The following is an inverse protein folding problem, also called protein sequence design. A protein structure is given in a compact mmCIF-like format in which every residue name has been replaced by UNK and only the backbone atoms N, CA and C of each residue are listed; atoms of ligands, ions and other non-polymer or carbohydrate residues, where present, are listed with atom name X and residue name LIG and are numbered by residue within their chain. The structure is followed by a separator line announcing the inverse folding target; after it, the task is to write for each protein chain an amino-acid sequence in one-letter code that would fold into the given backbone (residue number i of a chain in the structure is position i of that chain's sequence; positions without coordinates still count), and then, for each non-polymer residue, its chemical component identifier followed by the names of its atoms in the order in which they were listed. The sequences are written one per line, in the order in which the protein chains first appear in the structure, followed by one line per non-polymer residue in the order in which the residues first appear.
data_IF_509918096647
#
_entry.id   IF_509918096647
#
_cell.length_a   1.000
_cell.length_b   1.000
_cell.length_c   1.000
_cell.angle_alpha   90.00
_cell.angle_beta   90.00
_cell.angle_gamma   90.00
#
_symmetry.space_group_name_H-M   'P 1'
#
loop_
_entity.id
_entity.type
_entity.pdbx_description
1 polymer ?
#
# COMPACT_ATOMS: atom_id res chain seq x y z
N UNK A 1 8.22 2.61 -19.10
CA UNK A 1 8.67 2.52 -17.69
C UNK A 1 8.34 0.79 -17.68
N UNK A 2 9.28 0.28 -16.48
CA UNK A 2 9.91 -1.12 -16.58
C UNK A 2 8.55 -2.08 -16.44
N UNK A 3 7.56 -2.00 -15.93
CA UNK A 3 6.50 -2.84 -15.46
C UNK A 3 4.95 -2.22 -16.21
N UNK A 4 4.91 -1.69 -17.23
CA UNK A 4 3.76 -1.66 -17.79
C UNK A 4 2.53 -0.17 -17.29
N UNK A 5 1.57 0.04 -17.48
CA UNK A 5 0.56 0.23 -16.98
C UNK A 5 0.27 0.56 -15.53
N UNK A 6 0.46 0.95 -14.24
CA UNK A 6 -0.52 0.93 -13.10
C UNK A 6 -1.96 0.57 -13.01
N UNK A 7 -3.43 1.21 -14.07
CA UNK A 7 -4.34 0.97 -14.30
C UNK A 7 -4.43 0.00 -14.46
N UNK A 8 -3.49 -0.84 -15.83
CA UNK A 8 -4.03 -1.76 -16.18
C UNK A 8 -3.32 -2.84 -15.32
N UNK A 9 -2.35 -2.77 -14.38
CA UNK A 9 -2.30 -3.88 -13.54
C UNK A 9 -3.15 -3.99 -12.85
N UNK A 10 -3.63 -2.98 -11.83
CA UNK A 10 -5.16 -2.70 -10.80
C UNK A 10 -6.26 -3.78 -11.63
N UNK A 11 -6.63 -3.21 -13.20
CA UNK A 11 -7.75 -4.04 -13.44
C UNK A 11 -7.22 -5.50 -13.52
N UNK A 12 -6.32 -6.17 -13.80
CA UNK A 12 -5.81 -7.55 -14.20
C UNK A 12 -6.05 -8.13 -12.94
N UNK A 13 -5.56 -7.57 -11.95
CA UNK A 13 -5.31 -8.05 -10.18
C UNK A 13 -6.35 -8.21 -9.55
N UNK A 14 -7.92 -7.19 -10.27
CA UNK A 14 -9.21 -7.37 -10.01
C UNK A 14 -9.56 -8.72 -9.98
N UNK A 15 -9.22 -9.51 -11.27
CA UNK A 15 -9.60 -10.72 -11.86
C UNK A 15 -9.85 -11.38 -10.63
N UNK A 16 -8.42 -11.28 -9.18
CA UNK A 16 -7.91 -12.25 -8.38
C UNK A 16 -8.30 -12.01 -7.28
N UNK A 17 -8.85 -10.82 -6.90
CA UNK A 17 -9.42 -10.40 -5.38
C UNK A 17 -10.41 -11.51 -4.81
N UNK A 18 -11.27 -12.24 -5.32
CA UNK A 18 -12.06 -13.08 -4.76
C UNK A 18 -11.15 -14.69 -4.06
N UNK A 19 -10.25 -14.72 -4.96
CA UNK A 19 -9.45 -15.88 -4.98
C UNK A 19 -9.29 -16.41 -3.55
N UNK A 20 -9.54 -17.49 -2.75
CA UNK A 20 -9.39 -17.63 -1.29
C UNK A 20 -7.45 -17.59 -0.87
N UNK A 21 -7.15 -18.08 -2.26
CA UNK A 21 -5.46 -18.00 -2.05
C UNK A 21 -4.69 -16.74 -2.49
N UNK A 22 -5.26 -15.55 -2.50
CA UNK A 22 -4.75 -14.32 -2.82
C UNK A 22 -5.21 -13.70 -1.59
N UNK A 23 -4.78 -12.61 -0.76
CA UNK A 23 -5.04 -11.76 0.00
C UNK A 23 -4.59 -10.46 -0.67
N UNK A 24 -5.66 -9.40 -1.07
CA UNK A 24 -5.96 -8.04 -1.19
C UNK A 24 -5.38 -6.84 -0.25
N UNK A 25 -4.15 -6.35 -0.20
CA UNK A 25 -3.87 -5.29 1.01
C UNK A 25 -3.71 -3.97 0.25
N UNK A 26 -4.18 -3.29 1.00
CA UNK A 26 -3.54 -1.61 0.52
C UNK A 26 -2.02 -0.98 1.32
N UNK A 27 -1.50 -0.45 0.68
CA UNK A 27 -0.44 0.51 1.54
C UNK A 27 -1.40 1.39 3.16
N UNK A 28 -2.25 1.68 2.36
CA UNK A 28 -2.85 3.02 3.00
C UNK A 28 -3.38 2.33 4.22
N UNK A 29 -4.33 1.23 4.42
CA UNK A 29 -4.99 0.27 5.80
C UNK A 29 -3.65 -0.12 6.26
N UNK A 30 -2.30 -0.79 5.61
CA UNK A 30 -1.46 -0.82 6.94
C UNK A 30 -0.95 0.72 7.39
N UNK A 31 -1.06 1.57 6.70
CA UNK A 31 -0.79 2.83 7.46
C UNK A 31 -1.82 3.35 8.69
N UNK A 32 -2.92 2.97 8.21
CA UNK A 32 -3.97 3.29 9.26
C UNK A 32 -4.18 2.52 10.66
N UNK A 33 -4.23 1.00 10.15
CA UNK A 33 -3.57 0.19 11.36
C UNK A 33 -3.17 -0.80 11.06
N UNK A 34 -1.82 -0.98 11.38
CA UNK A 34 -0.89 -1.85 10.78
C UNK A 34 -0.97 -3.19 12.27
N UNK A 35 -1.05 -3.30 12.89
CA UNK A 35 -1.31 -3.92 13.89
C UNK A 35 -2.74 -4.75 13.34
N UNK A 36 -3.79 -4.26 12.93
CA UNK A 36 -4.79 -5.24 12.54
C UNK A 36 -4.08 -5.71 10.66
N UNK A 37 -3.54 -5.40 9.87
CA UNK A 37 -2.95 -5.76 8.87
C UNK A 37 -1.83 -6.68 9.39
N UNK A 38 -1.27 -6.80 10.57
CA UNK A 38 -0.65 -8.10 10.49
C UNK A 38 -1.15 -9.27 11.00
N UNK A 39 -2.23 -8.86 12.31
CA UNK A 39 -3.46 -10.10 12.36
C UNK A 39 -4.12 -10.60 10.86
N UNK A 40 -4.58 -9.55 9.94
CA UNK A 40 -4.91 -10.20 8.73
C UNK A 40 -3.73 -10.89 8.00
N UNK A 41 -2.64 -10.68 7.59
CA UNK A 41 -1.81 -11.69 7.21
C UNK A 41 -1.74 -12.89 8.15
N UNK A 42 -1.45 -13.02 9.60
CA UNK A 42 -1.25 -13.84 9.87
C UNK A 42 -2.06 -15.24 9.80
N UNK A 43 -3.48 -14.56 10.17
CA UNK A 43 -4.79 -15.46 9.93
C UNK A 43 -4.51 -15.87 8.41
N UNK A 44 -4.45 -15.17 6.97
CA UNK A 44 -4.60 -15.82 5.86
C UNK A 44 -3.47 -16.78 5.66
N UNK A 45 -1.72 -16.90 6.24
CA UNK A 45 -1.28 -17.91 6.55
C UNK A 45 -1.87 -18.87 7.77
N UNK A 46 -2.51 -18.59 7.89
CA UNK A 46 -2.79 -19.97 9.45
C UNK A 46 -1.73 -19.74 10.60
N UNK A 47 -1.23 -18.42 10.56
CA UNK A 47 0.05 -18.32 11.87
C UNK A 47 -1.00 -18.02 13.03
N UNK A 48 -0.69 -18.60 13.76
CA UNK A 48 -1.12 -18.19 15.49
C UNK A 48 -0.38 -17.11 15.82
N UNK A 49 -0.36 -15.76 16.82
CA UNK A 49 0.04 -14.55 17.18
C UNK A 49 -0.29 -14.14 18.43
N UNK A 50 0.41 -13.88 18.99
CA UNK A 50 0.59 -13.83 20.57
C UNK A 50 0.52 -12.27 20.43
N UNK A 51 0.24 -11.32 21.64
CA UNK A 51 -0.37 -9.92 21.45
C UNK A 51 1.17 -9.78 21.58
N UNK A 52 2.49 -9.97 22.13
CA UNK A 52 3.61 -9.87 22.49
C UNK A 52 4.25 -9.93 20.89
N UNK A 53 3.78 -11.10 20.20
CA UNK A 53 5.04 -11.29 19.12
C UNK A 53 4.62 -9.68 17.92
N UNK A 54 2.78 -9.82 17.88
CA UNK A 54 2.39 -8.43 16.84
C UNK A 54 2.65 -7.52 17.27
N UNK A 55 2.64 -7.37 19.18
CA UNK A 55 3.33 -5.47 19.27
C UNK A 55 5.15 -5.81 19.05
N UNK A 56 5.67 -7.00 18.82
CA UNK A 56 7.46 -7.02 18.32
C UNK A 56 6.85 -6.82 16.67
N UNK A 57 5.98 -7.25 15.93
CA UNK A 57 6.27 -6.97 14.51
C UNK A 57 6.14 -6.19 14.28
N UNK A 58 4.78 -5.44 14.70
CA UNK A 58 4.30 -4.38 14.38
C UNK A 58 5.62 -2.52 15.07
N UNK A 59 6.48 -2.83 16.01
CA UNK A 59 7.47 -2.34 16.06
C UNK A 59 8.36 -2.31 14.83
N UNK A 60 8.74 -3.39 15.12
CA UNK A 60 9.99 -3.84 13.91
C UNK A 60 9.71 -3.48 12.38
N UNK A 61 8.52 -3.16 11.92
CA UNK A 61 7.95 -3.54 10.91
C UNK A 61 7.37 -1.65 10.67
N UNK A 62 7.69 -0.85 11.81
CA UNK A 62 7.45 0.60 11.59
C UNK A 62 8.33 1.52 10.76
N UNK A 63 8.18 2.40 10.29
CA UNK A 63 8.73 3.60 9.00
C UNK A 63 9.97 3.61 9.40
N UNK A 64 10.14 4.37 11.12
CA UNK A 64 11.04 4.70 11.87
C UNK A 64 12.31 3.18 12.08
N UNK A 65 12.36 2.37 12.43
CA UNK A 65 12.93 1.15 12.91
C UNK A 65 13.05 1.05 11.35
N UNK A 66 12.41 0.27 10.55
CA UNK A 66 13.05 -0.29 8.91
C UNK A 66 13.93 0.60 8.57
N UNK A 67 13.17 2.13 8.30
CA UNK A 67 14.76 3.31 7.94
C UNK A 67 16.17 3.34 8.56
N UNK A 68 16.52 3.32 10.08
CA UNK A 68 16.85 3.02 10.91
C UNK A 68 18.02 1.56 10.56
N UNK A 69 17.34 0.59 10.35
CA UNK A 69 17.95 -0.28 9.59
C UNK A 69 18.09 -0.49 8.21
N UNK A 70 17.91 0.47 7.52
CA UNK A 70 18.10 0.32 6.40
C UNK A 70 19.54 0.30 5.47
N UNK A 71 20.48 0.91 6.08
CA UNK A 71 21.87 0.94 6.04
C UNK A 71 22.46 -0.30 5.82
N UNK A 72 21.90 -1.33 6.42
CA UNK A 72 22.19 -2.22 7.05
C UNK A 72 21.64 -3.20 5.58
N UNK A 73 21.00 -3.04 5.43
CA UNK A 73 19.51 -4.03 4.74
C UNK A 73 19.99 -3.67 3.57
N UNK A 74 19.84 -2.69 2.78
CA UNK A 74 20.22 -2.10 1.75
C UNK A 74 21.34 -0.93 1.13
N UNK A 75 22.17 -1.40 2.12
CA UNK A 75 23.69 -0.52 1.81
C UNK A 75 23.47 0.89 1.85
N UNK A 76 24.20 1.46 1.12
CA UNK A 76 24.39 2.95 0.63
C UNK A 76 23.07 3.09 -0.04
N UNK A 77 22.05 2.64 -0.57
CA UNK A 77 20.49 3.30 -1.08
C UNK A 77 19.25 3.04 -0.09
N UNK A 78 19.40 2.53 0.93
CA UNK A 78 18.78 2.70 2.20
C UNK A 78 17.99 4.04 2.55
N UNK A 79 18.96 5.35 2.22
CA UNK A 79 18.51 6.37 2.49
C UNK A 79 17.52 6.84 1.37
N UNK A 80 17.69 6.37 -0.25
CA UNK A 80 16.71 6.59 -1.12
C UNK A 80 15.96 6.00 -1.01
N UNK A 81 15.91 4.46 -0.89
CA UNK A 81 14.63 3.98 -0.96
C UNK A 81 13.55 4.06 0.48
N UNK A 82 14.27 4.70 1.75
CA UNK A 82 13.09 4.97 2.69
C UNK A 82 13.27 6.24 2.72
N UNK A 83 12.49 7.18 1.72
CA UNK A 83 12.19 8.15 1.41
C UNK A 83 11.54 8.89 2.92
N UNK A 84 10.02 9.22 2.70
CA UNK A 84 8.90 9.43 3.49
C UNK A 84 8.04 8.54 4.57
N UNK A 85 7.70 7.54 3.83
CA UNK A 85 6.48 6.31 4.42
C UNK A 85 5.24 7.12 5.03
N UNK A 86 4.65 8.12 4.07
CA UNK A 86 3.40 8.86 4.47
C UNK A 86 2.61 8.26 3.48
N UNK A 87 1.48 8.38 3.28
CA UNK A 87 0.65 8.82 2.40
C UNK A 87 0.00 10.18 1.85
N UNK A 88 -0.06 10.22 0.52
CA UNK A 88 -1.16 11.88 0.23
C UNK A 88 0.30 12.79 -0.26
N UNK A 89 1.59 12.06 -0.71
CA UNK A 89 2.94 13.01 -0.81
C UNK A 89 2.76 13.23 -2.47
N UNK A 90 1.84 12.71 -3.19
CA UNK A 90 1.09 12.91 -4.44
C UNK A 90 0.65 14.70 -4.95
N UNK A 91 0.36 15.01 -3.24
CA UNK A 91 0.00 16.42 -3.36
C UNK A 91 0.84 17.63 -3.50
N UNK A 92 2.13 17.31 -3.23
CA UNK A 92 3.28 18.12 -3.25
C UNK A 92 3.82 17.87 -4.95
N UNK A 93 3.40 17.10 -5.91
CA UNK A 93 3.62 17.24 -7.13
C UNK A 93 3.23 17.38 -8.22
N UNK A 94 1.94 16.92 -8.01
CA UNK A 94 0.82 17.12 -9.06
C UNK A 94 0.47 18.54 -9.58
N UNK A 95 0.25 19.14 -10.56
CA UNK A 95 -0.50 20.10 -10.57
C UNK A 95 -2.04 19.78 -10.64
N UNK A 96 -2.99 21.08 -10.45
CA UNK A 96 -4.30 20.35 -10.83
C UNK A 96 -4.72 19.69 -12.19
N UNK A 97 -4.52 20.39 -13.44
CA UNK A 97 -4.23 19.47 -14.61
C UNK A 97 -3.88 18.13 -14.72
N UNK A 98 -3.21 17.90 -13.49
CA UNK A 98 -2.42 16.31 -14.01
C UNK A 98 -3.75 15.45 -12.71
N UNK A 99 -3.99 16.04 -11.09
CA UNK A 99 -4.97 15.40 -10.62
C UNK A 99 -6.06 15.18 -11.21
N UNK A 100 -6.33 16.38 -12.36
CA UNK A 100 -7.91 15.84 -12.67
C UNK A 100 -7.70 14.49 -13.88
N UNK A 101 -6.49 14.79 -14.84
CA UNK A 101 -6.56 13.49 -15.44
C UNK A 101 -6.27 12.25 -15.16
N UNK A 102 -5.54 12.06 -13.88
CA UNK A 102 -5.47 10.44 -12.60
C UNK A 102 -6.81 10.61 -12.15
N UNK A 103 -7.61 11.28 -11.88
CA UNK A 103 -9.19 10.96 -11.27
C UNK A 103 -9.93 10.49 -12.52
N UNK A 104 -9.96 11.39 -13.19
CA UNK A 104 -10.94 10.83 -14.73
C UNK A 104 -10.50 9.44 -15.17
N UNK A 105 -8.74 8.91 -14.76
CA UNK A 105 -8.48 7.85 -15.70
C UNK A 105 -8.74 6.83 -14.58
N UNK A 106 -8.49 6.93 -12.96
CA UNK A 106 -8.97 6.22 -11.89
C UNK A 106 -10.32 5.80 -12.38
N UNK A 107 -11.30 6.79 -12.61
CA UNK A 107 -12.93 6.97 -12.21
C UNK A 107 -13.17 5.76 -13.24
N UNK A 108 -13.03 6.03 -14.88
CA UNK A 108 -13.07 4.91 -15.97
C UNK A 108 -12.02 3.81 -15.91
N UNK A 109 -11.59 3.69 -15.32
CA UNK A 109 -10.86 2.40 -15.28
C UNK A 109 -10.95 1.11 -14.56
N UNK A 110 -11.06 2.37 -12.42
CA UNK A 110 -10.67 1.32 -11.87
C UNK A 110 -11.99 1.08 -10.25
N UNK A 111 -12.75 2.48 -10.35
CA UNK A 111 -13.48 2.99 -9.42
C UNK A 111 -14.58 1.80 -9.56
N UNK A 112 -15.48 1.31 -10.41
CA UNK A 112 -15.77 0.43 -10.68
C UNK A 112 -15.93 -0.60 -9.94
N UNK A 113 -14.56 -1.39 -9.79
CA UNK A 113 -13.99 -2.35 -9.35
C UNK A 113 -13.89 -2.92 -7.92
N UNK A 114 -13.52 -4.09 -7.69
CA UNK A 114 -13.79 -4.31 -6.05
C UNK A 114 -12.29 -3.47 -5.37
N UNK A 115 -11.19 -4.16 -5.91
CA UNK A 115 -10.07 -3.41 -5.91
C UNK A 115 -9.76 -2.30 -5.69
N UNK A 116 -10.49 -1.41 -6.67
CA UNK A 116 -11.07 0.28 -6.82
C UNK A 116 -11.59 0.25 -5.31
N UNK A 117 -12.51 0.07 -4.83
CA UNK A 117 -13.25 0.58 -3.59
C UNK A 117 -12.17 0.22 -2.43
N UNK A 118 -11.30 -0.97 -2.57
CA UNK A 118 -10.15 -1.21 -1.48
C UNK A 118 -9.47 0.46 -1.40
N UNK A 119 -8.74 0.84 -2.35
CA UNK A 119 -8.03 1.84 -2.21
C UNK A 119 -8.75 3.02 -1.65
N UNK A 120 -9.91 3.21 -1.61
CA UNK A 120 -10.29 4.31 -0.89
C UNK A 120 -10.04 5.79 -1.27
N UNK A 121 -9.63 5.57 -2.54
CA UNK A 121 -9.29 6.45 -3.62
C UNK A 121 -9.81 8.05 -3.28
N UNK A 122 -10.99 8.18 -2.98
CA UNK A 122 -11.40 9.81 -2.54
C UNK A 122 -10.99 9.96 -0.68
N UNK A 123 -10.81 9.28 -0.51
CA UNK A 123 -9.55 9.30 1.17
C UNK A 123 -8.91 9.71 0.91
N UNK A 124 -7.74 8.91 0.12
CA UNK A 124 -6.06 9.22 0.30
C UNK A 124 -5.72 9.87 -1.23
N UNK A 125 -6.61 10.27 -2.36
CA UNK A 125 -5.87 10.30 -3.64
C UNK A 125 -6.57 11.46 -4.34
N UNK A 126 -7.57 11.65 -3.95
CA UNK A 126 -8.87 12.39 -4.95
C UNK A 126 -8.08 14.27 -4.45
N UNK A 127 -7.94 14.86 -5.14
CA UNK A 127 -7.62 16.46 -4.70
C UNK A 127 -8.85 17.05 -4.90
#
# INVERSE_FOLDING_TARGET
VAWGCYLEYLSEWNKYVDKENIMTITYEELKENCAQGVKNIARFFGIPLTEEELQLVVERSSFQSMKKNSAKTHGAFGNVLFRKGGVSDWKNLFSEDQNEKMDKAFEERIAGTKLGKMLKYDLYCKA
#
